data_IF_952844935060
#
_entry.id   IF_952844935060
#
_cell.length_a   1.000
_cell.length_b   1.000
_cell.length_c   1.000
_cell.angle_alpha   90.00
_cell.angle_beta   90.00
_cell.angle_gamma   90.00
#
_symmetry.space_group_name_H-M   'P 1'
#
loop_
_entity.id
_entity.type
_entity.pdbx_description
1 polymer ?
#
# COMPACT_ATOMS: atom_id res chain seq x y z
N UNK A 1 -63.90 16.50 -2.43
CA UNK A 1 -62.97 15.45 -1.92
C UNK A 1 -62.75 14.79 -3.19
N UNK A 2 -61.80 14.32 -3.86
CA UNK A 2 -61.16 13.62 -4.40
C UNK A 2 -60.03 12.79 -4.23
N UNK A 3 -60.11 11.46 -4.11
CA UNK A 3 -58.87 11.06 -3.42
C UNK A 3 -58.22 10.39 -4.58
N UNK A 4 -56.34 10.31 -4.67
CA UNK A 4 -55.95 10.12 -5.54
C UNK A 4 -54.49 9.29 -5.37
N UNK A 5 -54.63 8.10 -5.01
CA UNK A 5 -53.89 6.85 -4.49
C UNK A 5 -52.05 7.19 -4.83
N UNK A 6 -51.28 7.16 -3.89
CA UNK A 6 -50.35 6.44 -4.16
C UNK A 6 -49.60 5.39 -5.23
N UNK A 7 -48.70 5.37 -5.69
CA UNK A 7 -47.68 5.11 -6.79
C UNK A 7 -46.08 5.14 -5.91
N UNK A 8 -45.75 4.18 -4.84
CA UNK A 8 -44.42 4.46 -4.14
C UNK A 8 -43.39 3.76 -5.95
N UNK A 9 -43.12 4.14 -6.41
CA UNK A 9 -41.72 3.83 -6.92
C UNK A 9 -40.52 3.24 -6.14
N UNK A 10 -40.80 2.18 -5.80
CA UNK A 10 -39.24 1.71 -4.81
C UNK A 10 -38.22 1.54 -6.09
N UNK A 11 -37.63 2.41 -6.14
CA UNK A 11 -36.14 2.49 -6.77
C UNK A 11 -34.89 1.49 -6.27
N UNK A 12 -35.29 0.32 -6.01
CA UNK A 12 -34.25 -0.64 -5.27
C UNK A 12 -32.95 -1.14 -6.16
N UNK A 13 -31.76 -0.68 -5.63
CA UNK A 13 -30.76 -1.71 -6.17
C UNK A 13 -30.07 -0.31 -6.69
N UNK A 14 -28.18 -0.14 -6.49
CA UNK A 14 -27.45 0.18 -6.78
C UNK A 14 -26.25 1.11 -6.12
N UNK A 15 -26.58 1.04 -4.67
CA UNK A 15 -25.01 1.46 -4.10
C UNK A 15 -24.14 0.55 -4.67
N UNK A 16 -23.45 0.99 -5.20
CA UNK A 16 -22.01 0.97 -5.70
C UNK A 16 -21.61 0.41 -4.27
N UNK A 17 -20.99 -0.72 -3.57
CA UNK A 17 -20.06 -0.60 -2.63
C UNK A 17 -18.95 -0.38 -2.90
N UNK A 18 -18.45 0.32 -2.69
CA UNK A 18 -17.12 1.17 -3.40
C UNK A 18 -16.51 0.73 -1.77
N UNK A 19 -14.76 -0.16 -2.31
CA UNK A 19 -14.27 -0.65 -1.96
C UNK A 19 -13.42 0.63 -1.18
N UNK A 20 -14.24 0.94 0.78
CA UNK A 20 -13.38 1.89 1.07
C UNK A 20 -11.92 2.15 1.27
N UNK A 21 -11.18 2.59 0.46
CA UNK A 21 -9.85 2.70 0.85
C UNK A 21 -9.63 3.71 1.79
N UNK A 22 -10.32 3.17 2.93
CA UNK A 22 -10.14 4.79 4.19
C UNK A 22 -8.97 4.05 4.96
N UNK A 23 -7.89 5.12 5.46
CA UNK A 23 -6.63 4.92 5.70
C UNK A 23 -7.43 4.69 7.31
N UNK A 24 -6.27 3.24 7.54
CA UNK A 24 -6.69 2.59 8.74
C UNK A 24 -5.99 3.23 9.70
N UNK A 25 -4.59 4.73 9.67
CA UNK A 25 -4.44 5.01 10.71
C UNK A 25 -3.66 6.28 9.88
N UNK A 26 -3.87 7.61 10.22
CA UNK A 26 -3.45 9.20 9.80
C UNK A 26 -2.11 8.69 9.30
N UNK A 27 -1.72 9.90 8.29
CA UNK A 27 -0.78 10.10 7.81
C UNK A 27 0.23 10.92 8.52
N UNK A 28 1.12 10.54 9.10
CA UNK A 28 2.12 10.86 9.90
C UNK A 28 3.55 11.61 9.37
N UNK A 29 3.69 12.81 10.07
CA UNK A 29 5.56 13.08 9.14
C UNK A 29 6.64 12.19 9.10
N UNK A 30 6.35 11.02 9.68
CA UNK A 30 7.39 10.03 9.40
C UNK A 30 6.96 8.79 8.05
N UNK A 31 5.71 8.90 7.84
CA UNK A 31 5.07 8.03 6.69
C UNK A 31 5.82 8.63 5.33
N UNK A 32 5.93 10.28 5.63
CA UNK A 32 7.23 10.61 3.93
C UNK A 32 8.27 9.53 4.07
N UNK A 33 9.14 9.43 4.57
CA UNK A 33 10.61 8.62 4.93
C UNK A 33 9.76 7.24 4.49
N UNK A 34 9.16 6.60 5.12
CA UNK A 34 8.82 5.16 4.21
C UNK A 34 7.99 4.79 3.22
N UNK A 35 7.40 5.92 2.88
CA UNK A 35 6.12 5.78 1.51
C UNK A 35 7.02 6.98 1.03
N UNK A 36 7.96 6.50 0.34
CA UNK A 36 8.83 8.10 -0.36
C UNK A 36 8.98 7.98 -2.21
N UNK A 37 7.92 6.87 -2.80
CA UNK A 37 7.58 6.28 -3.81
C UNK A 37 8.67 5.90 -4.12
N UNK A 38 9.40 5.40 -3.84
CA UNK A 38 10.60 4.40 -4.44
C UNK A 38 10.31 3.30 -4.56
N UNK A 39 11.71 2.16 -5.27
CA UNK A 39 11.87 1.23 -5.89
C UNK A 39 13.07 0.58 -5.08
N UNK A 40 13.51 0.01 -4.20
CA UNK A 40 14.49 -1.22 -3.96
C UNK A 40 15.29 -1.62 -5.17
N UNK A 41 16.46 -1.29 -5.17
CA UNK A 41 17.45 -1.57 -6.17
C UNK A 41 18.19 -2.73 -6.37
N UNK A 42 17.42 -3.69 -5.70
CA UNK A 42 18.93 -4.88 -5.63
C UNK A 42 17.78 -6.24 -5.41
N UNK A 43 18.21 -6.80 -6.65
CA UNK A 43 17.62 -7.93 -6.21
C UNK A 43 17.30 -9.02 -5.06
N UNK A 44 18.47 -8.72 -4.23
CA UNK A 44 18.47 -9.36 -2.41
C UNK A 44 19.30 -7.99 -1.97
N UNK A 45 17.78 -7.23 -1.46
CA UNK A 45 18.38 -6.21 -0.71
C UNK A 45 19.17 -7.22 0.08
N UNK A 46 20.46 -7.06 0.20
CA UNK A 46 20.82 -7.48 1.73
C UNK A 46 20.17 -7.34 2.55
N UNK A 47 19.34 -7.77 3.53
CA UNK A 47 18.79 -7.54 4.39
C UNK A 47 19.89 -7.23 5.58
N UNK A 48 20.51 -6.07 5.24
CA UNK A 48 21.78 -5.40 6.08
C UNK A 48 20.75 -5.15 7.21
N UNK A 49 20.66 -5.91 8.57
CA UNK A 49 20.39 -5.43 9.59
C UNK A 49 21.12 -3.80 9.73
N UNK A 50 21.71 -3.48 9.56
CA UNK A 50 22.61 -2.43 9.89
C UNK A 50 21.84 -0.83 8.71
N UNK A 51 21.21 -1.41 7.86
CA UNK A 51 20.19 -0.32 7.09
C UNK A 51 18.59 -0.99 7.41
N UNK A 52 18.34 -1.68 7.45
CA UNK A 52 17.29 -1.87 8.18
C UNK A 52 16.82 -2.14 9.44
N UNK A 53 17.71 -1.09 10.18
CA UNK A 53 17.48 -0.72 11.37
C UNK A 53 15.77 0.23 11.83
N UNK A 54 14.89 -0.89 11.58
CA UNK A 54 13.29 -0.82 12.29
C UNK A 54 12.80 -0.13 11.26
N UNK A 55 13.70 0.17 9.99
CA UNK A 55 12.42 1.31 8.55
C UNK A 55 11.82 0.29 7.52
N UNK A 56 11.87 -1.24 7.45
CA UNK A 56 11.23 -2.11 6.83
C UNK A 56 10.32 -2.37 7.96
N UNK A 57 10.61 -2.93 9.62
CA UNK A 57 9.28 -3.09 10.13
C UNK A 57 8.26 -2.16 10.07
N UNK A 58 8.85 -1.31 10.44
CA UNK A 58 7.51 0.18 10.34
C UNK A 58 7.10 0.85 9.60
N UNK A 59 7.54 -0.11 8.23
CA UNK A 59 6.91 -0.08 6.64
C UNK A 59 5.72 -1.01 6.79
N UNK A 60 5.93 -2.23 6.87
CA UNK A 60 4.55 -3.11 7.53
C UNK A 60 3.92 -3.00 8.88
N UNK A 61 4.44 -2.43 9.86
CA UNK A 61 3.10 -1.88 10.67
C UNK A 61 2.40 -0.59 10.24
N UNK A 62 2.78 0.27 9.88
CA UNK A 62 2.13 1.72 9.07
C UNK A 62 1.55 1.47 7.82
N UNK A 63 1.93 0.44 6.77
CA UNK A 63 1.57 0.39 5.52
C UNK A 63 -0.16 -0.13 5.53
N UNK A 64 -1.03 0.94 5.14
CA UNK A 64 -2.71 0.45 5.16
C UNK A 64 -2.89 -0.68 3.95
N UNK A 65 -1.96 -0.91 2.80
CA UNK A 65 -2.07 -2.14 2.25
C UNK A 65 -0.61 -2.56 2.19
N UNK A 66 -0.25 -4.08 2.05
CA UNK A 66 0.63 -4.62 1.51
C UNK A 66 0.30 -5.54 0.52
N UNK A 67 0.77 -5.49 -0.61
CA UNK A 67 0.21 -6.26 -1.90
C UNK A 67 1.29 -6.85 -2.76
N UNK A 68 1.21 -8.47 -3.06
CA UNK A 68 2.31 -8.42 -3.87
C UNK A 68 1.33 -7.81 -5.65
N UNK A 69 2.57 -6.74 -6.49
CA UNK A 69 2.05 -6.49 -7.66
C UNK A 69 2.59 -6.49 -8.94
N UNK A 70 2.18 -6.36 -10.03
CA UNK A 70 2.91 -6.48 -11.03
C UNK A 70 2.42 -5.13 -12.47
N UNK A 71 3.38 -4.40 -12.09
CA UNK A 71 3.16 -2.73 -12.87
C UNK A 71 2.78 -3.74 -14.62
N UNK A 72 1.73 -3.28 -15.12
CA UNK A 72 1.08 -3.58 -16.27
C UNK A 72 1.58 -2.05 -17.41
N UNK A 73 1.71 -1.03 -16.85
CA UNK A 73 1.90 -0.10 -17.58
C UNK A 73 2.46 1.63 -16.75
N UNK A 74 3.16 1.79 -17.22
CA UNK A 74 4.44 2.59 -17.11
C UNK A 74 4.30 3.88 -18.10
N UNK A 75 3.69 5.11 -17.56
CA UNK A 75 3.57 6.66 -18.72
C UNK A 75 4.28 7.61 -17.65
N UNK A 76 5.22 8.10 -18.29
CA UNK A 76 5.90 9.72 -17.96
C UNK A 76 5.04 11.00 -18.64
N UNK A 77 4.47 11.71 -18.11
CA UNK A 77 4.17 12.95 -18.20
C UNK A 77 5.24 14.17 -17.58
N UNK A 78 5.36 14.91 -18.81
CA UNK A 78 6.65 16.26 -18.73
C UNK A 78 5.40 17.25 -19.05
N UNK A 79 5.44 17.96 -18.07
CA UNK A 79 4.75 19.36 -18.08
C UNK A 79 5.40 21.01 -17.31
N UNK A 80 4.77 21.89 -17.32
CA UNK A 80 5.00 23.08 -16.71
C UNK A 80 5.68 22.96 -15.33
N UNK A 81 4.93 21.86 -14.71
CA UNK A 81 5.02 21.71 -13.13
C UNK A 81 6.22 20.72 -12.70
N UNK A 82 6.47 19.55 -14.17
CA UNK A 82 7.48 18.72 -13.85
C UNK A 82 7.31 17.68 -14.42
N UNK A 83 8.50 16.81 -14.54
CA UNK A 83 8.48 15.06 -14.77
C UNK A 83 7.52 14.26 -13.57
N UNK A 84 6.93 13.69 -14.00
CA UNK A 84 5.96 12.43 -13.12
C UNK A 84 5.69 11.22 -14.08
N UNK A 85 5.66 9.69 -13.05
CA UNK A 85 5.90 8.95 -13.62
C UNK A 85 4.28 8.40 -13.23
N UNK A 86 3.69 8.22 -13.78
CA UNK A 86 2.31 7.12 -13.56
C UNK A 86 2.57 5.30 -13.85
N UNK A 87 1.92 4.68 -12.70
CA UNK A 87 2.41 3.04 -12.67
C UNK A 87 0.76 2.51 -12.42
N UNK A 88 0.40 1.94 -13.46
CA UNK A 88 -1.26 1.25 -13.31
C UNK A 88 -0.23 -0.23 -13.07
N UNK A 89 -0.96 -0.65 -11.63
CA UNK A 89 -0.09 -2.10 -11.09
C UNK A 89 -1.80 -2.88 -11.37
N UNK A 90 -1.13 -4.46 -11.20
CA UNK A 90 -2.19 -5.16 -10.64
C UNK A 90 -2.12 -5.83 -9.76
N UNK A 91 -3.12 -6.42 -8.81
CA UNK A 91 -2.95 -6.98 -7.56
C UNK A 91 -2.92 -8.17 -8.06
N UNK A 92 -1.49 -9.12 -7.70
CA UNK A 92 -1.67 -10.21 -7.13
C UNK A 92 -2.17 -11.07 -6.41
N UNK A 93 -1.59 -10.44 -5.48
CA UNK A 93 -2.23 -11.48 -3.31
C UNK A 93 -1.76 -10.22 -3.18
N UNK A 94 -2.84 -10.32 -2.13
CA UNK A 94 -3.05 -9.25 -0.83
C UNK A 94 -2.34 -10.13 0.39
N UNK A 95 -1.22 -9.34 0.92
CA UNK A 95 -0.66 -9.60 2.48
C UNK A 95 -1.35 -8.58 3.56
N UNK A 96 -1.49 -7.50 3.54
CA UNK A 96 -2.31 -6.80 4.41
C UNK A 96 -3.31 -5.65 3.90
N UNK A 97 -4.62 -5.58 4.52
CA UNK A 97 -5.45 -4.79 4.08
C UNK A 97 -5.88 -4.77 2.98
N UNK A 98 -7.35 -3.79 2.82
CA UNK A 98 -8.17 -4.38 1.22
C UNK A 98 -7.40 -3.38 0.13
N UNK A 99 -7.48 -3.96 -1.06
CA UNK A 99 -7.18 -2.94 -2.60
C UNK A 99 -8.11 -3.38 -3.20
N UNK A 100 -8.13 -2.23 -4.40
CA UNK A 100 -9.00 -2.49 -5.61
C UNK A 100 -8.09 -4.11 -6.46
N UNK A 101 -7.99 -4.23 -7.31
CA UNK A 101 -7.23 -5.15 -8.03
C UNK A 101 -6.35 -4.71 -9.12
N UNK A 102 -6.35 -3.25 -9.31
CA UNK A 102 -5.39 -2.52 -9.55
C UNK A 102 -5.28 -1.10 -8.38
N UNK A 103 -3.91 -0.69 -8.74
CA UNK A 103 -3.60 0.45 -8.19
C UNK A 103 -2.56 1.31 -8.77
N UNK A 104 -3.11 2.60 -8.60
CA UNK A 104 -2.40 3.75 -9.70
C UNK A 104 -1.26 4.09 -8.82
N UNK A 105 0.08 4.21 -9.47
CA UNK A 105 0.98 4.49 -8.15
C UNK A 105 1.49 5.81 -9.25
N UNK A 106 1.83 7.02 -8.29
CA UNK A 106 2.79 8.39 -8.78
C UNK A 106 3.89 8.50 -8.47
N UNK A 107 4.97 8.87 -9.27
CA UNK A 107 6.19 9.54 -8.42
C UNK A 107 6.39 10.68 -9.25
N UNK A 108 6.32 12.07 -8.40
CA UNK A 108 6.48 13.45 -8.97
C UNK A 108 8.33 13.38 -8.82
N UNK A 109 9.25 14.49 -10.16
CA UNK A 109 10.08 14.69 -10.06
C UNK A 109 10.70 15.52 -8.79
N UNK A 110 10.17 16.03 -7.88
CA UNK A 110 9.88 16.66 -6.43
C UNK A 110 10.45 15.70 -5.63
N UNK A 111 9.98 14.60 -5.80
CA UNK A 111 10.18 13.45 -4.65
C UNK A 111 10.97 12.52 -4.73
N UNK A 112 12.06 11.95 -3.54
CA UNK A 112 12.96 11.19 -3.26
C UNK A 112 13.01 9.72 -4.63
N UNK A 113 11.86 9.49 -4.63
CA UNK A 113 11.51 7.86 -5.54
C UNK A 113 11.71 8.26 -6.69
N UNK A 114 11.55 9.33 -7.42
CA UNK A 114 11.69 9.20 -9.02
C UNK A 114 12.50 8.61 -9.75
N UNK A 115 14.11 9.20 -8.94
CA UNK A 115 15.06 8.43 -9.33
C UNK A 115 14.99 7.13 -9.72
N UNK A 116 14.48 6.51 -8.79
CA UNK A 116 14.60 4.94 -8.79
C UNK A 116 13.75 4.22 -9.53
N UNK A 117 12.43 5.38 -9.84
CA UNK A 117 11.68 4.82 -10.71
C UNK A 117 12.18 4.86 -12.52
N UNK A 118 12.36 6.46 -12.64
CA UNK A 118 13.12 6.37 -13.66
C UNK A 118 15.00 5.69 -14.07
N UNK A 119 15.34 4.80 -13.29
CA UNK A 119 16.66 3.70 -13.54
C UNK A 119 16.04 2.80 -13.60
N UNK A 120 14.46 1.81 -13.46
CA UNK A 120 14.27 0.93 -13.42
C UNK A 120 13.01 0.51 -14.19
N UNK A 121 12.79 1.37 -15.12
CA UNK A 121 10.92 1.12 -16.09
C UNK A 121 11.12 -0.13 -16.28
N UNK A 122 11.98 -0.64 -17.12
CA UNK A 122 12.26 -2.21 -18.01
C UNK A 122 12.12 -3.11 -16.48
N UNK A 123 12.48 -2.88 -15.57
CA UNK A 123 12.31 -3.65 -14.70
C UNK A 123 11.03 -3.73 -14.00
N UNK A 124 10.49 -2.92 -14.06
CA UNK A 124 8.83 -2.63 -13.41
C UNK A 124 7.83 -3.39 -14.13
N UNK A 125 8.56 -3.06 -15.45
CA UNK A 125 7.34 -3.71 -15.97
C UNK A 125 7.74 -4.94 -16.56
N UNK A 126 9.04 -5.52 -16.43
CA UNK A 126 9.26 -7.24 -15.99
C UNK A 126 9.13 -8.29 -14.67
N UNK A 127 9.28 -7.44 -13.91
CA UNK A 127 9.33 -8.70 -12.38
C UNK A 127 8.27 -7.76 -11.87
N UNK A 128 7.84 -8.97 -10.84
CA UNK A 128 6.63 -8.17 -10.20
C UNK A 128 7.07 -8.29 -8.70
N UNK A 129 6.59 -7.25 -7.65
CA UNK A 129 6.77 -6.67 -6.56
C UNK A 129 5.96 -6.32 -5.23
N UNK A 130 6.68 -6.49 -4.02
CA UNK A 130 5.40 -6.44 -2.81
C UNK A 130 5.68 -4.93 -2.83
N UNK A 131 4.53 -4.15 -3.10
CA UNK A 131 3.79 -2.85 -2.63
C UNK A 131 3.50 -2.53 -1.11
N UNK A 132 4.23 -1.86 -0.30
CA UNK A 132 3.92 -0.71 0.58
C UNK A 132 3.04 0.09 0.12
N UNK A 133 1.76 0.54 0.56
CA UNK A 133 1.08 1.64 0.39
C UNK A 133 0.38 2.27 1.77
N UNK A 134 0.81 3.41 2.13
CA UNK A 134 0.04 4.17 3.07
C UNK A 134 -1.04 5.63 2.21
N UNK A 135 -2.28 5.39 2.48
CA UNK A 135 -2.96 6.54 2.29
C UNK A 135 -2.87 7.99 2.75
N UNK A 136 -2.29 8.84 1.77
CA UNK A 136 -2.46 9.99 2.42
C UNK A 136 -3.65 10.69 2.06
N UNK A 137 -4.43 11.35 3.12
CA UNK A 137 -5.56 12.47 2.86
C UNK A 137 -4.80 13.75 2.05
N UNK A 138 -5.63 13.90 1.11
CA UNK A 138 -5.42 15.33 0.74
C UNK A 138 -6.75 16.06 0.52
N UNK A 139 -6.89 17.00 1.61
CA UNK A 139 -7.67 17.94 1.17
C UNK A 139 -8.45 18.51 -0.08
N UNK A 140 -7.48 18.52 -1.04
CA UNK A 140 -7.50 18.85 -2.55
C UNK A 140 -8.24 17.84 -3.50
N UNK A 141 -8.10 16.81 -3.58
CA UNK A 141 -8.30 15.87 -3.87
C UNK A 141 -9.73 14.78 -3.22
N UNK A 142 -10.26 14.24 -4.19
CA UNK A 142 -11.57 13.53 -4.17
C UNK A 142 -11.35 12.44 -3.22
N UNK A 143 -10.00 11.45 -3.32
CA UNK A 143 -9.45 10.19 -2.97
C UNK A 143 -8.03 10.64 -2.46
N UNK A 144 -8.25 9.42 -0.82
CA UNK A 144 -6.98 9.84 -0.76
C UNK A 144 -5.31 9.26 -1.73
N UNK A 145 -4.15 10.39 -1.76
CA UNK A 145 -3.29 9.57 -2.19
C UNK A 145 -2.84 9.10 -1.94
N UNK A 146 -2.15 7.95 -2.85
CA UNK A 146 -1.53 6.49 -2.37
C UNK A 146 0.18 7.40 -2.38
N UNK A 147 1.02 7.01 -0.67
CA UNK A 147 2.46 6.95 -0.97
C UNK A 147 2.62 5.46 -0.91
N UNK A 148 3.44 5.09 -1.19
CA UNK A 148 4.20 3.78 -1.84
C UNK A 148 5.78 3.54 -1.70
N UNK A 149 6.06 2.36 -1.58
CA UNK A 149 7.23 1.59 -1.45
C UNK A 149 7.70 0.33 -2.26
N UNK A 150 7.85 0.29 -3.36
CA UNK A 150 8.33 -1.45 -3.49
C UNK A 150 9.62 -1.98 -3.33
N UNK A 151 9.13 -3.17 -2.84
CA UNK A 151 10.62 -4.15 -2.71
C UNK A 151 9.99 -5.33 -3.63
N UNK A 152 11.47 -5.78 -4.06
CA UNK A 152 11.21 -7.20 -5.44
C UNK A 152 10.16 -7.89 -4.58
N UNK A 153 9.90 -8.73 -5.35
CA UNK A 153 9.53 -9.77 -4.90
C UNK A 153 9.96 -11.17 -5.01
N UNK A 154 10.67 -11.10 -3.71
CA UNK A 154 11.62 -12.44 -3.45
C UNK A 154 11.16 -13.14 -1.87
N UNK A 155 11.23 -14.44 -2.07
CA UNK A 155 10.54 -15.10 -0.49
C UNK A 155 11.37 -14.42 0.63
N UNK A 156 12.83 -13.86 0.86
CA UNK A 156 13.60 -13.34 1.35
C UNK A 156 12.40 -11.76 2.28
N UNK A 157 11.69 -11.16 1.50
CA UNK A 157 10.81 -9.52 1.45
C UNK A 157 9.59 -10.62 1.73
N UNK A 158 8.92 -11.48 1.66
CA UNK A 158 7.75 -12.11 1.58
C UNK A 158 8.02 -12.63 2.66
N UNK A 159 9.09 -13.25 3.18
CA UNK A 159 8.86 -14.15 4.76
C UNK A 159 9.09 -13.30 5.99
N UNK A 160 9.52 -11.66 5.37
CA UNK A 160 9.94 -10.86 6.91
C UNK A 160 8.62 -9.91 6.58
N UNK A 161 7.82 -9.75 5.82
CA UNK A 161 6.23 -9.51 5.82
C UNK A 161 5.43 -10.12 6.57
N UNK A 162 5.50 -11.59 6.23
CA UNK A 162 4.54 -12.57 7.31
C UNK A 162 5.53 -12.87 8.80
N UNK A 163 6.41 -12.47 8.73
CA UNK A 163 7.34 -12.30 10.07
C UNK A 163 6.45 -11.16 10.89
N UNK A 164 6.38 -9.97 10.18
CA UNK A 164 5.97 -9.22 11.08
C UNK A 164 4.46 -8.44 11.34
N UNK A 165 3.78 -9.20 10.04
CA UNK A 165 2.40 -9.30 9.96
C UNK A 165 2.05 -10.88 11.45
N UNK A 166 2.66 -11.48 11.72
CA UNK A 166 2.13 -12.64 12.55
C UNK A 166 1.85 -11.80 14.01
N UNK A 167 0.81 -12.19 14.87
CA UNK A 167 0.68 -12.23 16.33
C UNK A 167 2.26 -12.54 16.62
N UNK A 168 2.52 -12.20 18.16
CA UNK A 168 3.89 -12.89 18.91
C UNK A 168 2.75 -13.76 19.30
N UNK A 169 3.88 -14.89 19.32
CA UNK A 169 3.23 -16.27 19.50
C UNK A 169 2.57 -16.22 20.94
N UNK A 170 1.25 -16.03 21.71
CA UNK A 170 1.19 -15.72 23.02
C UNK A 170 1.76 -17.66 23.42
N UNK A 171 2.90 -16.64 24.33
CA UNK A 171 3.44 -18.10 24.87
C UNK A 171 2.68 -18.72 25.90
N UNK A 172 1.71 -19.80 25.57
CA UNK A 172 1.07 -20.54 26.48
C UNK A 172 1.44 -21.33 27.77
N UNK A 173 2.74 -20.60 28.38
CA UNK A 173 3.42 -21.25 29.05
C UNK A 173 3.16 -20.15 30.87
N UNK A 174 2.44 -19.22 30.93
CA UNK A 174 1.96 -18.57 31.84
C UNK A 174 0.55 -18.84 32.45
N UNK A 175 0.36 -20.23 32.54
CA UNK A 175 -0.67 -20.44 33.56
C UNK A 175 -0.06 -20.44 34.67
N UNK A 176 -0.13 -19.13 35.61
CA UNK A 176 -0.17 -18.98 37.10
C UNK A 176 -1.22 -19.69 37.70
N UNK A 177 -0.64 -21.17 38.13
CA UNK A 177 -1.64 -22.19 39.19
C UNK A 177 -2.05 -21.09 40.14
N UNK A 178 -2.86 -20.47 40.30
CA UNK A 178 -3.18 -19.78 41.61
C UNK A 178 -3.48 -21.05 42.67
N UNK A 179 -2.08 -21.28 43.43
CA UNK A 179 -2.37 -22.65 44.95
C UNK A 179 -3.70 -21.32 45.40
N UNK A 180 -5.14 -22.14 46.03
CA UNK A 180 -5.82 -21.27 46.81
C UNK A 180 -5.12 -21.52 48.01
N UNK A 181 -5.36 -20.50 49.31
CA UNK A 181 -5.11 -20.78 50.42
C UNK A 181 -5.29 -21.96 50.87
#
# INVERSE_FOLDING_TARGET
MRVLAMGVVCALLGCARGSSTVPTVEFAAEDEFLFDNSVDLVDKPAIVESEWRGKFERRVTRADVIAVIKIESLSSDEDRRGSSYRLTARVIDGLKGRSNRELILRAHDDEPGFQSVRVNEDRLLRDPFVAFVKWKNDAEADQPLPRWHLSPDSPEVRDKVVFFLSPPSGDDRTQVEVLGP
#
